data_IF_628449151670
#
_entry.id   IF_628449151670
#
_cell.length_a   1.000
_cell.length_b   1.000
_cell.length_c   1.000
_cell.angle_alpha   90.00
_cell.angle_beta   90.00
_cell.angle_gamma   90.00
#
_symmetry.space_group_name_H-M   'P 1'
#
loop_
_entity.id
_entity.type
_entity.pdbx_description
1 polymer ?
#
# COMPACT_ATOMS: atom_id res chain seq x y z
N UNK A 1 21.63 24.85 -6.14
CA UNK A 1 21.94 23.20 -6.65
C UNK A 1 20.32 23.01 -6.49
N UNK A 2 19.79 22.45 -7.59
CA UNK A 2 18.22 21.98 -7.98
C UNK A 2 18.23 20.62 -6.88
N UNK A 3 17.51 20.80 -5.74
CA UNK A 3 17.14 19.59 -5.07
C UNK A 3 16.09 18.66 -5.89
N UNK A 4 16.85 17.95 -6.28
CA UNK A 4 15.63 16.40 -6.67
C UNK A 4 14.61 16.15 -6.17
N UNK A 5 13.72 16.60 -5.59
CA UNK A 5 12.95 16.03 -4.62
C UNK A 5 12.54 14.46 -4.67
N UNK A 6 12.41 13.93 -4.30
CA UNK A 6 12.23 12.22 -4.65
C UNK A 6 10.77 12.08 -4.38
N UNK A 7 9.73 12.25 -5.75
CA UNK A 7 7.97 11.57 -5.91
C UNK A 7 7.78 11.21 -4.58
N UNK A 8 7.98 10.36 -3.86
CA UNK A 8 7.60 8.90 -3.45
C UNK A 8 7.66 9.35 -2.30
N UNK A 9 8.68 10.44 -1.94
CA UNK A 9 8.61 10.99 -0.37
C UNK A 9 7.53 12.25 -0.08
N UNK A 10 7.29 12.78 -0.99
CA UNK A 10 5.54 13.67 -0.63
C UNK A 10 4.68 13.37 -0.37
N UNK A 11 3.97 13.79 0.41
CA UNK A 11 2.49 13.30 0.48
C UNK A 11 1.75 13.69 -0.24
N UNK A 12 0.60 12.66 -0.41
CA UNK A 12 -0.37 12.64 -1.06
C UNK A 12 -1.09 14.08 -1.10
N UNK A 13 -1.42 14.78 -2.48
CA UNK A 13 -1.96 16.07 -2.67
C UNK A 13 -3.43 16.53 -3.66
N UNK A 14 -4.36 16.28 -3.40
CA UNK A 14 -5.75 16.38 -4.25
C UNK A 14 -5.34 17.44 -5.42
N UNK A 15 -4.76 18.58 -5.47
CA UNK A 15 -4.59 19.45 -5.74
C UNK A 15 -5.73 20.50 -5.66
N UNK A 16 -6.42 21.43 -6.69
CA UNK A 16 -7.49 22.11 -6.42
C UNK A 16 -8.10 22.17 -7.90
N UNK A 17 -9.68 22.43 -7.68
CA UNK A 17 -10.74 22.35 -8.77
C UNK A 17 -9.34 23.57 -10.01
N UNK A 18 -9.89 23.37 -10.92
CA UNK A 18 -9.74 24.40 -11.91
C UNK A 18 -10.79 24.13 -13.46
N UNK A 19 -10.53 25.10 -14.40
CA UNK A 19 -11.42 25.35 -15.60
C UNK A 19 -11.12 24.33 -16.72
N UNK A 20 -9.42 24.24 -16.65
CA UNK A 20 -8.83 23.53 -17.67
C UNK A 20 -8.47 21.97 -17.53
N UNK A 21 -8.72 21.26 -16.28
CA UNK A 21 -8.92 19.81 -16.35
C UNK A 21 -10.30 19.61 -15.02
N UNK A 22 -11.04 18.58 -15.61
CA UNK A 22 -11.42 17.99 -14.89
C UNK A 22 -10.97 16.89 -13.68
N UNK A 23 -11.55 16.33 -12.68
CA UNK A 23 -11.04 15.76 -11.66
C UNK A 23 -10.92 14.63 -12.12
N UNK A 24 -10.13 13.42 -12.02
CA UNK A 24 -9.57 11.72 -11.96
C UNK A 24 -9.18 11.33 -11.20
N UNK A 25 -9.49 10.13 -11.45
CA UNK A 25 -8.53 9.16 -10.13
C UNK A 25 -7.21 8.96 -10.91
N UNK A 26 -6.04 9.29 -9.52
CA UNK A 26 -4.68 9.50 -9.96
C UNK A 26 -3.96 8.36 -8.54
N UNK A 27 -2.45 7.94 -9.15
CA UNK A 27 -2.20 7.03 -7.90
C UNK A 27 -1.14 7.61 -7.04
N UNK A 28 -1.23 7.48 -5.73
CA UNK A 28 0.34 8.26 -4.87
C UNK A 28 0.97 6.92 -4.33
N UNK A 29 2.18 6.99 -4.29
CA UNK A 29 2.82 6.13 -3.13
C UNK A 29 2.44 6.53 -1.51
N UNK A 30 2.02 5.72 -0.78
CA UNK A 30 2.07 5.62 0.66
C UNK A 30 2.79 4.90 1.30
N UNK A 31 3.74 5.79 1.68
CA UNK A 31 5.11 5.62 2.73
C UNK A 31 5.26 4.14 3.63
N UNK A 32 3.47 4.66 3.97
CA UNK A 32 3.08 3.68 5.50
C UNK A 32 2.63 2.35 4.96
N UNK A 33 2.15 1.89 4.39
CA UNK A 33 1.91 0.17 3.63
C UNK A 33 2.37 0.29 2.15
N UNK A 34 3.45 1.26 1.98
CA UNK A 34 4.41 0.56 0.96
C UNK A 34 3.68 0.19 -0.21
N UNK A 35 2.85 1.04 -0.68
CA UNK A 35 1.54 0.46 -1.38
C UNK A 35 1.52 1.89 -2.50
N UNK A 36 1.19 1.45 -3.83
CA UNK A 36 0.45 2.62 -4.53
C UNK A 36 -1.10 2.49 -4.40
N UNK A 37 -1.83 3.80 -3.76
CA UNK A 37 -2.94 3.38 -3.83
C UNK A 37 -3.76 4.66 -4.91
N UNK A 38 -5.34 4.62 -5.05
CA UNK A 38 -5.84 5.68 -6.08
C UNK A 38 -6.55 6.55 -4.79
N UNK A 39 -6.61 7.47 -5.46
CA UNK A 39 -7.11 8.82 -5.11
C UNK A 39 -7.80 9.86 -5.74
N UNK A 40 -8.82 10.92 -5.82
CA UNK A 40 -9.24 11.44 -6.40
C UNK A 40 -8.61 12.95 -6.91
N UNK A 41 -7.91 13.00 -7.65
CA UNK A 41 -7.16 14.20 -7.79
C UNK A 41 -8.11 15.49 -8.43
N UNK A 42 -7.84 16.86 -8.09
CA UNK A 42 -9.27 18.08 -8.42
C UNK A 42 -8.59 18.62 -10.28
N UNK A 43 -7.74 18.23 -10.88
CA UNK A 43 -7.10 18.96 -12.10
C UNK A 43 -6.04 19.89 -11.84
N UNK A 44 -5.79 20.46 -11.29
CA UNK A 44 -4.91 21.40 -11.25
C UNK A 44 -3.95 21.29 -10.13
N UNK A 45 -2.88 21.92 -9.74
CA UNK A 45 -2.14 21.94 -8.90
C UNK A 45 -1.27 20.52 -8.13
N UNK A 46 -1.34 20.18 -6.91
CA UNK A 46 -0.69 19.01 -6.33
C UNK A 46 0.89 18.79 -6.46
N UNK A 47 1.55 17.82 -6.24
CA UNK A 47 2.98 17.94 -5.82
C UNK A 47 3.63 16.06 -7.10
N UNK A 48 4.43 15.90 -7.08
CA UNK A 48 5.25 14.95 -8.25
C UNK A 48 4.84 13.33 -7.20
N UNK A 49 4.06 13.21 -6.64
CA UNK A 49 3.51 12.09 -5.86
C UNK A 49 2.29 11.45 -6.96
N UNK A 50 2.13 11.69 -7.92
CA UNK A 50 0.93 11.55 -8.54
C UNK A 50 1.47 10.95 -9.60
N UNK A 51 0.57 9.53 -10.21
CA UNK A 51 0.73 8.74 -11.19
C UNK A 51 -0.47 8.75 -11.87
N UNK A 52 -0.48 8.39 -12.94
CA UNK A 52 -1.69 8.13 -14.31
C UNK A 52 -1.79 6.51 -13.82
N UNK A 53 -1.39 5.57 -13.63
CA UNK A 53 -1.71 4.42 -13.22
C UNK A 53 -0.66 3.40 -12.31
N UNK A 54 -1.33 2.60 -11.45
CA UNK A 54 -0.27 1.85 -10.20
C UNK A 54 0.56 1.76 -10.59
N UNK A 55 1.03 1.05 -12.11
CA UNK A 55 2.20 0.68 -12.71
C UNK A 55 3.07 1.65 -12.21
N UNK A 56 2.96 2.46 -12.94
CA UNK A 56 3.95 3.96 -13.50
C UNK A 56 4.53 4.62 -11.93
N UNK A 57 3.32 4.08 -10.94
CA UNK A 57 3.67 4.80 -9.56
C UNK A 57 4.95 3.33 -8.52
N UNK A 58 4.14 2.13 -9.29
CA UNK A 58 4.95 0.97 -8.67
C UNK A 58 6.40 1.27 -9.02
N UNK A 59 6.29 1.05 -10.59
CA UNK A 59 7.99 1.44 -11.19
C UNK A 59 8.81 2.61 -10.65
N UNK A 60 7.75 3.39 -9.99
CA UNK A 60 8.70 4.81 -9.53
C UNK A 60 9.20 4.98 -7.94
N UNK A 61 8.78 4.53 -7.16
CA UNK A 61 8.41 4.38 -6.28
C UNK A 61 8.54 2.63 -5.36
N UNK A 62 7.94 1.80 -5.84
CA UNK A 62 7.98 0.38 -5.10
C UNK A 62 9.77 0.00 -5.30
N UNK A 63 10.63 -0.27 -4.64
CA UNK A 63 11.76 -0.67 -5.18
C UNK A 63 11.42 -2.08 -5.87
N UNK A 64 12.47 -2.11 -6.89
CA UNK A 64 12.55 -3.04 -7.60
C UNK A 64 12.75 -4.20 -7.71
N UNK A 65 12.38 -4.95 -6.67
CA UNK A 65 12.55 -6.30 -6.28
C UNK A 65 11.30 -6.51 -5.78
N UNK A 66 9.81 -6.17 -5.91
CA UNK A 66 8.24 -6.80 -5.42
C UNK A 66 8.21 -6.94 -7.02
N UNK A 67 7.71 -8.04 -7.36
CA UNK A 67 7.33 -8.50 -8.35
C UNK A 67 5.42 -9.66 -7.89
N UNK A 68 5.49 -9.44 -6.44
CA UNK A 68 4.88 -10.11 -5.44
C UNK A 68 4.67 -9.55 -4.17
N UNK A 69 3.92 -8.48 -3.99
CA UNK A 69 3.43 -8.49 -2.48
C UNK A 69 4.44 -8.60 -1.56
N UNK A 70 5.16 -7.49 -0.89
CA UNK A 70 5.87 -7.61 0.38
C UNK A 70 7.18 -8.20 0.64
N UNK A 71 7.59 -9.69 -0.53
CA UNK A 71 8.23 -10.68 -0.42
C UNK A 71 9.88 -10.58 -0.78
N UNK A 72 10.41 -9.72 -1.07
CA UNK A 72 12.01 -9.42 -0.94
C UNK A 72 12.90 -8.68 -0.44
N UNK A 73 12.21 -7.78 0.03
CA UNK A 73 13.18 -6.49 1.09
C UNK A 73 13.14 -6.60 2.33
N UNK A 74 12.51 -7.43 2.88
CA UNK A 74 12.69 -7.95 4.41
C UNK A 74 12.52 -6.49 5.07
N UNK A 75 11.51 -6.25 4.74
CA UNK A 75 9.95 -4.84 5.59
C UNK A 75 9.17 -5.48 6.17
N UNK A 76 9.03 -5.14 7.18
CA UNK A 76 7.54 -5.50 7.92
C UNK A 76 6.16 -4.44 7.98
N UNK A 77 5.29 -5.08 8.02
CA UNK A 77 4.13 -4.38 7.88
C UNK A 77 4.42 -3.31 8.30
N UNK A 78 3.32 -1.83 7.60
CA UNK A 78 3.59 -0.96 8.69
C UNK A 78 4.44 -0.05 9.30
N UNK A 79 5.53 -0.23 8.55
CA UNK A 79 7.10 -0.12 8.98
C UNK A 79 7.37 -0.25 10.35
N UNK A 80 7.10 -1.65 10.17
CA UNK A 80 7.49 -2.25 11.43
C UNK A 80 8.84 -2.54 11.53
N UNK A 81 9.77 -2.71 12.52
CA UNK A 81 10.98 -2.93 12.83
C UNK A 81 11.19 -4.14 12.81
N UNK A 82 11.93 -5.28 12.30
CA UNK A 82 12.33 -6.66 12.22
C UNK A 82 13.05 -6.79 13.30
N UNK A 83 12.41 -7.85 14.41
CA UNK A 83 13.66 -8.15 15.38
C UNK A 83 15.08 -7.98 14.81
N UNK A 84 15.47 -7.82 15.86
CA UNK A 84 17.30 -7.70 16.03
C UNK A 84 17.84 -8.64 16.72
N UNK A 85 18.69 -9.32 16.13
CA UNK A 85 20.06 -9.82 16.92
C UNK A 85 20.90 -8.69 17.79
N UNK A 86 21.79 -9.20 19.08
CA UNK A 86 22.70 -8.21 19.71
C UNK A 86 23.81 -7.75 18.37
N UNK A 87 23.84 -8.16 17.55
CA UNK A 87 24.91 -7.80 16.41
C UNK A 87 24.18 -7.27 15.87
N UNK A 88 23.25 -6.94 15.71
CA UNK A 88 22.46 -5.84 14.95
C UNK A 88 21.82 -6.42 13.64
N UNK A 89 21.44 -7.82 13.47
CA UNK A 89 21.58 -8.33 12.13
C UNK A 89 20.01 -9.12 12.33
N UNK A 90 18.84 -8.87 11.60
CA UNK A 90 17.94 -9.11 11.47
C UNK A 90 17.44 -10.92 11.30
N UNK A 91 17.01 -11.25 12.75
CA UNK A 91 16.91 -12.71 13.08
C UNK A 91 16.16 -13.50 11.87
N UNK A 92 16.89 -14.46 11.24
CA UNK A 92 16.08 -14.79 10.33
C UNK A 92 15.45 -16.35 10.81
N UNK A 93 14.42 -16.75 10.21
CA UNK A 93 13.65 -17.76 10.19
C UNK A 93 13.67 -18.81 8.63
N UNK A 94 12.95 -20.03 9.09
CA UNK A 94 12.26 -20.26 9.99
C UNK A 94 12.62 -21.30 10.65
N UNK A 95 14.13 -21.75 10.63
CA UNK A 95 14.82 -22.95 11.34
C UNK A 95 15.43 -22.07 12.80
N UNK A 96 15.18 -20.53 13.14
CA UNK A 96 16.00 -20.45 14.82
C UNK A 96 14.84 -19.64 15.12
N UNK A 97 13.56 -20.29 14.64
CA UNK A 97 12.13 -19.58 15.57
C UNK A 97 12.24 -17.97 15.64
N UNK A 98 11.04 -17.46 15.59
CA UNK A 98 10.78 -15.68 15.81
C UNK A 98 10.55 -16.25 17.63
N UNK A 99 10.95 -14.83 18.12
CA UNK A 99 10.56 -14.13 19.65
C UNK A 99 8.93 -14.26 19.68
N UNK A 100 8.87 -13.85 20.90
CA UNK A 100 7.42 -13.76 21.46
C UNK A 100 6.94 -12.32 20.58
N UNK A 101 5.64 -12.06 20.18
CA UNK A 101 5.15 -11.29 19.88
C UNK A 101 5.53 -10.71 18.57
N UNK A 102 7.12 -11.79 17.42
CA UNK A 102 7.10 -11.53 16.61
C UNK A 102 6.56 -13.14 15.76
N UNK A 103 6.44 -12.80 14.41
CA UNK A 103 6.03 -13.90 13.46
C UNK A 103 7.28 -14.03 12.34
N UNK A 104 7.12 -15.36 11.61
CA UNK A 104 7.82 -15.68 10.70
C UNK A 104 7.23 -15.34 9.12
N UNK A 105 7.45 -14.04 8.76
CA UNK A 105 7.89 -13.23 7.47
C UNK A 105 8.49 -14.07 6.13
N UNK A 106 8.04 -15.39 5.82
CA UNK A 106 8.98 -16.02 4.70
C UNK A 106 8.78 -15.01 3.09
N UNK A 107 10.35 -15.34 2.68
CA UNK A 107 10.57 -14.13 1.96
C UNK A 107 11.10 -15.03 0.47
N UNK A 108 11.37 -14.58 -0.55
CA UNK A 108 12.01 -15.67 -1.70
C UNK A 108 12.98 -16.92 -1.22
N UNK A 109 14.00 -16.49 -0.19
CA UNK A 109 15.03 -17.20 0.02
C UNK A 109 14.95 -17.87 1.57
N UNK A 110 14.59 -16.67 2.31
CA UNK A 110 14.79 -16.58 4.05
C UNK A 110 13.67 -16.30 4.84
N UNK A 111 13.25 -16.25 5.33
CA UNK A 111 12.84 -15.51 6.38
C UNK A 111 13.04 -14.35 7.52
N UNK A 112 12.02 -13.68 7.87
CA UNK A 112 12.51 -12.67 8.85
C UNK A 112 11.16 -12.66 9.95
N UNK A 113 12.02 -12.04 11.31
CA UNK A 113 10.66 -12.01 12.64
C UNK A 113 10.12 -10.62 12.42
N UNK A 114 9.56 -10.61 11.87
CA UNK A 114 8.18 -9.00 11.80
C UNK A 114 7.17 -9.28 13.30
N UNK A 115 6.63 -8.16 14.16
CA UNK A 115 6.08 -7.79 14.53
C UNK A 115 4.39 -8.32 14.26
N UNK A 116 3.94 -9.23 15.40
CA UNK A 116 2.63 -9.98 14.81
C UNK A 116 1.78 -8.99 14.65
N UNK A 117 1.53 -7.78 15.40
CA UNK A 117 0.46 -6.75 15.53
C UNK A 117 0.46 -5.69 14.43
N UNK A 118 1.62 -5.53 13.69
CA UNK A 118 1.12 -4.73 12.37
C UNK A 118 1.22 -5.58 11.02
N UNK A 119 1.55 -7.33 11.01
CA UNK A 119 1.43 -7.53 10.18
C UNK A 119 -0.09 -8.52 10.75
N UNK A 120 -0.35 -8.18 11.03
CA UNK A 120 -2.18 -9.28 11.44
C UNK A 120 -2.56 -7.66 11.28
N UNK A 121 -2.44 -6.82 11.57
CA UNK A 121 -3.53 -5.56 11.37
C UNK A 121 -3.49 -5.16 9.96
N UNK A 122 -2.31 -5.41 9.01
CA UNK A 122 -2.03 -4.83 7.38
C UNK A 122 -3.19 -6.46 6.74
N UNK A 123 -2.69 -7.47 7.57
CA UNK A 123 -3.26 -9.19 6.50
C UNK A 123 -4.89 -8.88 6.58
N UNK A 124 -5.60 -8.42 7.83
CA UNK A 124 -7.02 -8.09 7.94
C UNK A 124 -7.41 -6.69 6.84
N UNK A 125 -6.59 -5.73 6.36
CA UNK A 125 -6.76 -4.79 6.14
C UNK A 125 -6.86 -4.71 4.69
N UNK A 126 -6.54 -5.75 4.05
CA UNK A 126 -5.36 -5.58 2.03
C UNK A 126 -6.54 -7.36 1.80
N UNK A 127 -7.31 -7.73 2.68
CA UNK A 127 -8.23 -8.50 2.35
C UNK A 127 -9.24 -8.82 3.19
N UNK A 128 -10.70 -7.61 2.35
CA UNK A 128 -11.43 -7.25 3.42
C UNK A 128 -12.46 -9.08 3.72
N UNK A 129 -12.66 -9.02 4.20
CA UNK A 129 -13.53 -10.20 5.07
C UNK A 129 -15.21 -9.15 5.45
N UNK A 130 -15.19 -9.51 4.48
CA UNK A 130 -17.22 -9.08 4.07
C UNK A 130 -17.90 -10.63 3.63
N UNK A 131 -18.39 -11.55 4.18
CA UNK A 131 -19.19 -12.16 4.31
C UNK A 131 -20.53 -11.98 3.36
N UNK A 132 -21.22 -10.72 3.49
CA UNK A 132 -22.22 -10.67 2.77
C UNK A 132 -22.25 -9.92 1.71
N UNK A 133 -21.57 -8.71 1.40
CA UNK A 133 -21.16 -8.13 0.36
C UNK A 133 -19.57 -8.39 -0.52
N UNK A 134 -19.58 -9.08 -1.47
CA UNK A 134 -18.04 -8.72 -2.45
C UNK A 134 -17.34 -7.63 -2.43
N UNK A 135 -16.23 -7.74 -1.97
CA UNK A 135 -15.56 -6.45 -1.84
C UNK A 135 -14.83 -6.47 -3.88
N UNK A 136 -15.36 -5.10 -4.10
CA UNK A 136 -15.07 -4.49 -5.42
C UNK A 136 -13.80 -4.99 -6.10
N UNK A 137 -13.80 -5.84 -7.15
CA UNK A 137 -12.09 -6.38 -7.64
C UNK A 137 -11.98 -5.74 -9.11
N UNK A 138 -10.78 -5.18 -9.16
CA UNK A 138 -10.61 -4.69 -10.74
C UNK A 138 -8.74 -5.36 -10.63
N UNK A 139 -8.88 -5.73 -11.93
CA UNK A 139 -7.44 -6.35 -12.61
C UNK A 139 -6.54 -5.32 -12.58
N UNK A 140 -5.90 -5.76 -11.55
CA UNK A 140 -4.06 -4.87 -11.10
C UNK A 140 -3.04 -5.94 -11.39
N UNK A 141 -2.14 -5.45 -12.02
CA UNK A 141 -1.02 -6.15 -12.56
C UNK A 141 -1.02 -8.03 -12.84
N UNK A 142 -2.06 -7.79 -14.17
CA UNK A 142 -3.04 -9.15 -14.73
C UNK A 142 -3.84 -10.38 -13.92
N UNK A 143 -4.55 -9.76 -12.11
CA UNK A 143 -4.64 -10.56 -11.24
C UNK A 143 -5.87 -9.51 -11.00
N UNK A 144 -6.96 -10.48 -10.49
CA UNK A 144 -8.05 -9.64 -9.88
C UNK A 144 -7.99 -9.68 -8.68
N UNK A 145 -7.75 -7.89 -7.84
CA UNK A 145 -7.62 -7.66 -6.70
C UNK A 145 -8.45 -6.80 -5.97
N UNK A 146 -9.08 -6.54 -4.89
CA UNK A 146 -9.76 -6.00 -4.36
C UNK A 146 -9.06 -4.63 -4.47
N UNK A 147 -10.47 -3.71 -4.75
CA UNK A 147 -9.43 -1.95 -5.40
C UNK A 147 -10.02 -1.40 -3.29
N UNK A 148 -8.23 -1.37 -3.02
CA UNK A 148 -7.85 -1.04 -2.06
C UNK A 148 -7.53 0.48 -2.07
N UNK A 149 -8.00 1.39 -0.99
CA UNK A 149 -7.59 2.64 -1.10
C UNK A 149 -6.87 2.81 0.52
N UNK A 150 -6.35 4.49 0.76
CA UNK A 150 -6.08 4.84 2.10
C UNK A 150 -7.19 5.15 2.46
N UNK A 151 -8.12 6.04 2.09
CA UNK A 151 -8.76 6.82 3.25
C UNK A 151 -10.70 6.67 1.94
N UNK A 152 -11.61 6.73 2.28
CA UNK A 152 -12.69 6.74 2.02
C UNK A 152 -13.06 8.31 1.43
N UNK A 153 -11.96 9.12 2.11
CA UNK A 153 -11.89 10.74 1.96
C UNK A 153 -11.30 10.93 0.94
N UNK A 154 -10.49 9.86 -0.22
CA UNK A 154 -9.99 9.96 -1.51
C UNK A 154 -10.92 10.01 -2.55
N UNK A 155 -12.00 9.63 -2.42
CA UNK A 155 -13.14 9.32 -3.68
C UNK A 155 -13.08 8.36 -4.79
N UNK A 156 -12.20 7.60 -4.02
CA UNK A 156 -11.70 6.71 -4.95
C UNK A 156 -12.53 4.81 -5.63
N UNK A 157 -13.43 5.25 -4.99
CA UNK A 157 -15.27 3.77 -6.20
C UNK A 157 -15.13 4.30 -6.74
N UNK A 158 -15.46 3.43 -7.29
CA UNK A 158 -16.49 3.72 -8.58
C UNK A 158 -17.81 3.73 -8.72
N UNK A 159 -18.58 4.16 -9.81
CA UNK A 159 -20.10 4.19 -9.27
C UNK A 159 -20.32 2.79 -8.84
N UNK A 160 -21.76 3.05 -8.44
CA UNK A 160 -22.14 1.71 -7.79
C UNK A 160 -21.50 0.96 -6.76
N UNK A 161 -20.46 1.50 -6.11
CA UNK A 161 -20.10 0.78 -4.99
C UNK A 161 -19.96 1.78 -4.10
N UNK A 162 -20.15 1.38 -3.00
CA UNK A 162 -20.15 1.99 -1.81
C UNK A 162 -17.95 2.12 -0.86
N UNK A 163 -17.39 2.95 -0.53
CA UNK A 163 -16.53 2.92 0.23
C UNK A 163 -16.67 2.37 1.70
N UNK A 164 -16.21 1.41 1.79
CA UNK A 164 -15.85 1.09 3.25
C UNK A 164 -14.37 1.53 4.11
N UNK A 165 -14.74 2.18 4.99
CA UNK A 165 -13.00 2.75 5.96
C UNK A 165 -12.63 1.46 6.90
N UNK A 166 -11.31 1.04 6.64
CA UNK A 166 -11.12 0.25 7.59
C UNK A 166 -10.12 0.73 8.70
N UNK A 167 -9.28 0.06 9.73
CA UNK A 167 -8.40 0.55 10.32
C UNK A 167 -6.75 1.36 9.56
N UNK A 168 -6.60 0.84 8.48
CA UNK A 168 -5.57 0.56 7.92
C UNK A 168 -5.39 1.81 6.44
N UNK A 169 -6.54 1.07 5.92
CA UNK A 169 -7.24 0.94 4.39
C UNK A 169 -8.97 1.41 4.31
N UNK A 170 -8.70 1.54 2.92
CA UNK A 170 -10.41 1.34 2.72
C UNK A 170 -10.51 0.29 1.33
N UNK A 171 -11.86 0.09 1.27
CA UNK A 171 -11.71 -0.92 0.14
C UNK A 171 -13.21 -0.02 -0.56
N UNK A 172 -13.37 -0.62 -1.72
CA UNK A 172 -15.00 -0.66 -1.92
C UNK A 172 -15.87 -1.87 -2.22
N UNK A 173 -17.10 -1.96 -1.86
CA UNK A 173 -18.18 -3.39 -1.65
C UNK A 173 -18.87 -2.54 -2.74
N UNK A 174 -19.40 -3.47 -3.63
CA UNK A 174 -20.47 -3.46 -4.56
C UNK A 174 -22.18 -3.48 -3.64
N UNK A 175 -22.85 -2.37 -4.61
CA UNK A 175 -24.54 -2.18 -3.77
C UNK A 175 -24.98 -3.09 -4.06
#
# INVERSE_FOLDING_TARGET
MLTITNPCSLPKDRGNQCSNAAPKIQWFFDTETVSCLPFRYLGCGGNANQFSTRQDCSRRCVPSTDFVYRLDYGWCALKGEPYKEPNGTNRLCPQTGCPDEYRCIRLAFFGICCPKQTEDLFNRNISPQDHDKKAFTKTLDSYQQPLLGKSCEDEFCPPKTQCVQQEVLAYCRTL
#
